data_IF_083484289699
#
_entry.id   IF_083484289699
#
_cell.length_a   1.000
_cell.length_b   1.000
_cell.length_c   1.000
_cell.angle_alpha   90.00
_cell.angle_beta   90.00
_cell.angle_gamma   90.00
#
_symmetry.space_group_name_H-M   'P 1'
#
loop_
_entity.id
_entity.type
_entity.pdbx_description
1 polymer ?
#
# COMPACT_ATOMS: atom_id res chain seq x y z
N UNK A 1 -6.49 -32.04 18.88
CA UNK A 1 -4.71 -32.53 18.73
C UNK A 1 -4.45 -32.02 17.68
N UNK A 2 -3.47 -31.09 17.69
CA UNK A 2 -3.08 -30.15 16.66
C UNK A 2 -1.29 -30.54 16.00
N UNK A 3 -1.57 -31.08 14.70
CA UNK A 3 -0.03 -31.28 14.46
C UNK A 3 0.52 -30.16 13.34
N UNK A 4 1.48 -29.53 13.95
CA UNK A 4 1.96 -28.04 13.63
C UNK A 4 3.74 -28.85 12.22
N UNK A 5 3.40 -28.25 11.25
CA UNK A 5 4.50 -28.22 10.36
C UNK A 5 5.14 -27.05 10.12
N UNK A 6 6.75 -26.75 10.38
CA UNK A 6 7.23 -25.92 10.07
C UNK A 6 8.10 -25.90 8.73
N UNK A 7 7.65 -24.95 7.75
CA UNK A 7 8.60 -24.53 6.70
C UNK A 7 9.59 -24.18 6.40
N UNK A 8 10.84 -24.25 6.38
CA UNK A 8 12.03 -23.59 6.39
C UNK A 8 12.19 -22.55 5.37
N UNK A 9 11.95 -22.52 4.29
CA UNK A 9 11.89 -22.06 3.14
C UNK A 9 11.12 -22.50 2.03
N UNK A 10 10.48 -21.30 1.21
CA UNK A 10 9.92 -21.39 0.13
C UNK A 10 9.84 -20.27 -0.89
N UNK A 11 10.20 -21.07 -2.09
CA UNK A 11 10.29 -20.04 -3.37
C UNK A 11 8.53 -19.32 -3.38
N UNK A 12 9.22 -17.79 -4.62
CA UNK A 12 8.15 -17.08 -4.72
C UNK A 12 7.42 -18.03 -5.92
N UNK A 13 6.21 -17.21 -6.19
CA UNK A 13 5.32 -18.10 -7.61
C UNK A 13 5.60 -19.76 -7.77
N UNK A 14 5.62 -20.45 -6.55
CA UNK A 14 5.57 -22.00 -6.73
C UNK A 14 4.76 -22.83 -6.19
N UNK A 15 4.47 -23.55 -6.70
CA UNK A 15 3.32 -24.85 -6.37
C UNK A 15 3.72 -25.46 -5.37
N UNK A 16 3.75 -25.91 -4.31
CA UNK A 16 3.85 -26.56 -3.15
C UNK A 16 2.60 -27.71 -2.82
N UNK A 17 3.19 -29.17 -2.62
CA UNK A 17 2.43 -30.26 -1.65
C UNK A 17 3.05 -30.69 -1.13
N UNK A 18 2.16 -30.56 0.27
CA UNK A 18 2.61 -31.50 1.42
C UNK A 18 1.87 -32.91 1.85
N UNK A 19 2.50 -33.53 1.51
CA UNK A 19 2.03 -35.38 1.83
C UNK A 19 2.53 -35.51 3.05
N UNK A 20 1.44 -36.37 3.67
CA UNK A 20 1.53 -36.95 4.83
C UNK A 20 0.94 -38.39 4.26
N UNK A 21 1.83 -39.46 4.07
CA UNK A 21 1.61 -40.69 4.49
C UNK A 21 0.38 -41.41 5.27
N UNK A 22 -0.49 -41.97 4.25
CA UNK A 22 -0.66 -43.30 5.92
C UNK A 22 -0.21 -44.00 6.65
N UNK A 23 -0.48 -44.00 8.07
CA UNK A 23 0.34 -44.60 9.03
C UNK A 23 1.56 -43.34 9.85
N UNK A 24 1.73 -42.53 8.93
CA UNK A 24 2.94 -41.47 9.98
C UNK A 24 2.73 -40.92 10.87
N UNK A 25 1.17 -40.26 11.11
CA UNK A 25 0.42 -40.18 12.17
C UNK A 25 -0.43 -41.18 12.87
N UNK A 26 -0.38 -41.55 14.40
CA UNK A 26 -1.29 -42.52 15.05
C UNK A 26 -1.95 -41.93 16.15
N UNK A 27 -2.97 -42.45 16.01
CA UNK A 27 -3.73 -41.64 17.69
C UNK A 27 -3.58 -42.43 18.70
N UNK A 28 -4.28 -41.61 19.89
CA UNK A 28 -3.68 -42.87 21.00
C UNK A 28 -3.74 -44.37 21.11
N UNK A 29 -4.64 -45.01 19.90
CA UNK A 29 -5.19 -46.38 20.48
C UNK A 29 -4.44 -46.92 19.38
N UNK A 30 -3.40 -46.12 18.74
CA UNK A 30 -2.15 -46.64 17.73
C UNK A 30 -3.05 -46.57 16.16
N UNK A 31 -4.18 -46.68 16.07
CA UNK A 31 -4.38 -46.27 14.31
C UNK A 31 -3.90 -45.47 14.01
N UNK A 32 -3.73 -45.81 12.62
CA UNK A 32 -3.19 -45.15 11.71
C UNK A 32 -3.77 -44.23 11.59
N UNK A 33 -2.99 -43.06 11.22
CA UNK A 33 -4.09 -41.83 10.52
C UNK A 33 -4.19 -41.96 8.65
N UNK A 34 -5.32 -41.59 8.66
CA UNK A 34 -5.55 -41.95 6.88
C UNK A 34 -4.17 -41.01 6.16
N UNK A 35 -3.83 -41.18 4.69
CA UNK A 35 -3.21 -39.97 3.85
C UNK A 35 -3.69 -39.22 3.49
N UNK A 36 -3.12 -38.01 3.71
CA UNK A 36 -3.58 -36.50 3.74
C UNK A 36 -2.26 -35.78 2.88
N UNK A 37 -3.29 -35.14 1.70
CA UNK A 37 -2.05 -34.01 0.69
C UNK A 37 -3.05 -32.73 0.49
N UNK A 38 -2.24 -31.44 0.84
CA UNK A 38 -2.82 -30.87 1.00
C UNK A 38 -1.55 -29.44 -0.31
N UNK A 39 -2.46 -29.10 -1.51
CA UNK A 39 -1.46 -28.45 -2.59
C UNK A 39 -1.78 -26.92 -2.28
N UNK A 40 -0.74 -26.08 -1.99
CA UNK A 40 -1.03 -24.81 -2.04
C UNK A 40 0.57 -23.64 -2.79
N UNK A 41 0.07 -22.64 -3.56
CA UNK A 41 0.55 -21.56 -4.08
C UNK A 41 1.00 -20.71 -3.25
N UNK A 42 2.56 -20.54 -3.21
CA UNK A 42 3.02 -19.29 -2.96
C UNK A 42 2.95 -18.28 -3.94
N UNK A 43 2.57 -16.85 -3.03
CA UNK A 43 2.46 -15.64 -4.03
C UNK A 43 3.35 -15.25 -4.77
N UNK A 44 3.31 -14.93 -6.01
CA UNK A 44 4.02 -14.40 -7.03
C UNK A 44 3.46 -12.64 -7.03
N UNK A 45 4.71 -12.06 -6.84
CA UNK A 45 4.73 -10.77 -6.18
C UNK A 45 4.80 -9.78 -7.77
N UNK A 46 5.12 -10.52 -8.64
CA UNK A 46 5.40 -9.84 -9.47
C UNK A 46 4.68 -10.02 -10.37
N UNK A 47 2.69 -10.79 -10.50
CA UNK A 47 2.11 -10.93 -11.49
C UNK A 47 0.93 -10.21 -11.70
N UNK A 48 1.15 -9.30 -10.49
CA UNK A 48 -0.17 -8.40 -10.43
C UNK A 48 0.36 -7.04 -10.15
N UNK A 49 1.54 -6.27 -10.52
CA UNK A 49 1.82 -5.19 -10.49
C UNK A 49 2.10 -4.34 -11.47
N UNK A 50 1.83 -3.25 -11.61
CA UNK A 50 2.03 -2.11 -12.99
C UNK A 50 3.54 -2.36 -13.24
N UNK A 51 3.88 -2.96 -14.50
CA UNK A 51 5.29 -2.51 -15.04
C UNK A 51 5.56 -1.13 -14.68
N UNK A 52 6.90 -1.13 -14.03
CA UNK A 52 7.77 0.31 -13.90
C UNK A 52 7.92 1.02 -14.94
N UNK A 53 7.56 2.10 -15.49
CA UNK A 53 7.79 3.20 -16.56
C UNK A 53 9.15 3.22 -16.58
N UNK A 54 9.57 3.57 -15.39
CA UNK A 54 11.18 4.61 -15.39
C UNK A 54 12.67 3.36 -15.05
N UNK A 55 13.62 3.94 -15.20
CA UNK A 55 14.52 3.15 -14.37
C UNK A 55 14.61 2.91 -12.85
N UNK A 56 14.81 3.98 -12.65
CA UNK A 56 14.17 4.33 -11.47
C UNK A 56 12.95 3.66 -10.33
N UNK A 57 11.81 3.79 -10.97
CA UNK A 57 10.68 3.38 -10.48
C UNK A 57 11.14 1.71 -10.50
N UNK A 58 11.55 1.31 -11.55
CA UNK A 58 12.10 -0.39 -11.38
C UNK A 58 13.09 -0.55 -10.44
N UNK A 59 14.11 0.70 -10.46
CA UNK A 59 15.05 0.47 -9.29
C UNK A 59 14.33 -0.23 -7.85
N UNK A 60 13.57 0.88 -7.31
CA UNK A 60 12.21 1.34 -6.22
C UNK A 60 11.55 -0.14 -6.35
N UNK A 61 11.28 -0.46 -7.04
CA UNK A 61 10.52 -1.89 -6.74
C UNK A 61 10.93 -2.96 -6.57
N UNK A 62 12.44 -3.45 -7.61
CA UNK A 62 13.25 -4.62 -6.84
C UNK A 62 13.58 -4.11 -5.67
N UNK A 63 14.20 -2.76 -4.85
CA UNK A 63 14.23 -2.79 -3.67
C UNK A 63 13.50 -3.23 -2.67
N UNK A 64 12.17 -3.09 -2.85
CA UNK A 64 10.56 -3.64 -2.27
C UNK A 64 10.67 -4.59 -1.79
N UNK A 65 10.93 -5.18 -3.03
CA UNK A 65 10.30 -6.79 -3.50
C UNK A 65 11.73 -7.55 -2.33
N UNK A 66 13.05 -6.79 -3.06
CA UNK A 66 14.37 -7.91 -2.39
C UNK A 66 14.01 -7.59 -0.41
N UNK A 67 13.46 -6.21 0.09
CA UNK A 67 13.27 -6.08 1.61
C UNK A 67 11.72 -6.81 2.37
N UNK A 68 10.57 -7.25 1.16
CA UNK A 68 9.66 -7.35 1.52
C UNK A 68 9.84 -9.27 2.62
N UNK A 69 8.86 -9.02 3.72
CA UNK A 69 8.68 -9.73 4.54
C UNK A 69 10.10 -10.08 5.38
N UNK A 70 11.41 -8.90 5.06
CA UNK A 70 12.57 -8.81 5.64
C UNK A 70 13.14 -7.79 6.91
N UNK A 71 12.62 -6.96 6.15
CA UNK A 71 12.78 -5.57 6.85
C UNK A 71 11.03 -4.49 6.92
N UNK A 72 11.01 -3.51 8.03
CA UNK A 72 10.30 -2.70 7.95
C UNK A 72 10.43 -1.41 7.59
N UNK A 73 10.14 -1.39 6.56
CA UNK A 73 10.76 0.64 5.88
C UNK A 73 10.00 1.56 6.82
N UNK A 74 10.79 2.87 7.42
CA UNK A 74 9.95 3.70 8.42
C UNK A 74 10.02 4.75 7.58
N UNK A 75 8.07 5.33 7.75
CA UNK A 75 7.75 6.21 7.14
C UNK A 75 7.32 7.64 7.40
N UNK A 76 7.32 8.75 7.09
CA UNK A 76 6.58 9.94 7.74
C UNK A 76 5.62 10.39 6.92
N UNK A 77 4.76 11.07 7.54
CA UNK A 77 3.86 12.01 6.64
C UNK A 77 4.31 13.26 6.65
N UNK A 78 4.50 13.89 5.59
CA UNK A 78 4.32 15.41 5.25
C UNK A 78 3.41 16.08 5.83
N UNK A 79 3.87 17.43 6.38
CA UNK A 79 2.47 18.08 6.94
C UNK A 79 1.74 18.19 5.52
N UNK A 80 0.83 19.12 6.14
CA UNK A 80 -0.19 19.40 4.74
C UNK A 80 0.28 20.91 3.89
N UNK A 81 1.42 21.12 4.02
CA UNK A 81 2.15 22.41 3.76
C UNK A 81 3.16 21.62 2.71
N UNK A 82 3.01 20.06 3.34
CA UNK A 82 4.44 19.58 2.22
C UNK A 82 5.52 20.32 2.27
N UNK A 83 5.69 20.64 3.69
CA UNK A 83 7.46 20.59 3.97
C UNK A 83 7.90 19.33 5.15
N UNK A 84 9.23 18.90 5.09
CA UNK A 84 9.26 17.70 6.03
C UNK A 84 9.82 17.97 7.29
N UNK A 85 9.14 18.67 7.70
CA UNK A 85 9.48 19.22 9.39
C UNK A 85 9.53 17.92 10.06
N UNK A 86 8.62 16.99 10.30
CA UNK A 86 7.70 16.07 10.77
C UNK A 86 9.23 15.03 10.54
N UNK A 87 10.21 14.63 9.85
CA UNK A 87 11.25 14.17 9.45
C UNK A 87 12.31 14.65 9.14
N UNK A 88 12.32 16.01 9.88
CA UNK A 88 13.49 16.79 10.66
C UNK A 88 14.03 16.32 11.74
N UNK A 89 12.23 16.74 12.34
CA UNK A 89 12.39 15.80 13.56
C UNK A 89 12.59 15.01 14.29
N UNK A 90 12.18 13.37 13.79
CA UNK A 90 12.60 12.11 13.58
C UNK A 90 14.24 12.47 13.62
N UNK A 91 14.58 13.09 12.53
CA UNK A 91 16.55 12.87 12.61
C UNK A 91 17.09 13.54 13.84
N UNK A 92 16.30 14.41 14.28
CA UNK A 92 17.06 15.29 15.15
C UNK A 92 16.66 14.54 16.50
N UNK A 93 15.90 13.75 16.82
CA UNK A 93 15.61 12.98 17.68
C UNK A 93 16.09 11.59 18.08
N UNK A 94 16.52 11.01 16.70
CA UNK A 94 17.08 9.84 16.17
C UNK A 94 18.64 9.52 15.52
N UNK A 95 18.62 10.53 14.93
CA UNK A 95 20.32 10.94 14.39
C UNK A 95 19.91 10.16 12.69
N UNK A 96 18.75 9.72 12.25
CA UNK A 96 18.41 8.88 11.29
C UNK A 96 16.63 9.85 10.15
N UNK A 97 17.45 9.94 9.32
CA UNK A 97 15.23 10.01 8.50
C UNK A 97 14.98 8.72 8.71
N UNK A 98 13.39 9.11 8.31
CA UNK A 98 12.36 8.02 8.15
C UNK A 98 12.89 7.61 6.34
N UNK A 99 12.75 6.55 6.20
CA UNK A 99 13.34 6.40 4.83
C UNK A 99 12.06 6.59 3.56
N UNK A 100 11.29 6.79 3.76
CA UNK A 100 9.76 7.15 3.47
C UNK A 100 9.18 8.39 3.68
N UNK A 101 9.01 9.15 2.64
CA UNK A 101 8.15 10.48 3.24
C UNK A 101 6.56 10.34 2.55
N UNK A 102 5.60 10.97 3.03
CA UNK A 102 4.22 10.90 2.31
C UNK A 102 4.07 12.05 2.05
N UNK A 103 3.54 12.47 0.60
CA UNK A 103 2.78 13.88 0.48
C UNK A 103 1.58 13.54 0.11
N UNK A 104 0.71 14.70 0.62
CA UNK A 104 -0.76 14.26 0.63
C UNK A 104 -1.12 14.98 -0.63
N UNK A 105 -2.15 14.57 -1.56
CA UNK A 105 -3.04 15.30 -2.09
C UNK A 105 -3.81 15.91 -2.38
N UNK A 106 -4.27 16.35 -1.14
CA UNK A 106 -5.68 16.31 -1.01
C UNK A 106 -6.98 17.26 -1.08
N UNK A 107 -5.71 18.28 -1.36
CA UNK A 107 -6.49 19.73 -1.95
C UNK A 107 -6.62 20.22 -3.14
N UNK A 108 -5.94 18.85 -4.60
CA UNK A 108 -5.86 19.27 -5.74
C UNK A 108 -6.85 20.48 -6.10
N UNK A 109 -7.94 20.09 -5.67
CA UNK A 109 -9.19 20.36 -6.62
C UNK A 109 -10.79 21.53 -6.02
N UNK A 110 -10.64 21.37 -4.51
CA UNK A 110 -11.57 21.65 -3.76
C UNK A 110 -11.41 21.78 -2.41
N UNK A 111 -9.97 22.66 -2.31
CA UNK A 111 -10.09 22.97 -0.68
C UNK A 111 -10.13 24.64 -1.31
N UNK A 112 -10.83 25.28 -0.78
CA UNK A 112 -11.25 26.86 -0.51
C UNK A 112 -9.74 27.15 0.05
N UNK A 113 -8.36 26.74 0.58
CA UNK A 113 -7.36 26.88 1.05
C UNK A 113 -6.60 26.07 0.34
N UNK A 114 -5.77 27.02 -0.19
CA UNK A 114 -4.72 26.64 -0.91
C UNK A 114 -3.19 26.65 -0.46
N UNK A 115 -3.06 26.30 0.68
CA UNK A 115 -1.91 25.97 1.70
C UNK A 115 -0.63 25.22 0.71
N UNK A 116 -1.21 24.56 -0.29
CA UNK A 116 -0.31 23.60 -1.34
C UNK A 116 0.03 24.37 -2.03
N UNK A 117 1.40 24.80 -3.01
CA UNK A 117 1.16 24.93 -4.46
C UNK A 117 1.32 23.91 -4.99
N UNK A 118 0.98 23.03 -5.55
CA UNK A 118 1.32 21.79 -6.24
C UNK A 118 1.64 22.24 -7.39
N UNK A 119 2.04 23.81 -8.49
CA UNK A 119 3.10 23.89 -9.07
C UNK A 119 4.89 23.83 -8.59
N UNK A 120 4.77 24.50 -7.42
CA UNK A 120 5.99 23.53 -6.36
C UNK A 120 6.44 22.35 -6.11
N UNK A 121 6.77 21.25 -6.87
CA UNK A 121 7.38 20.01 -6.35
C UNK A 121 8.49 19.80 -5.41
N UNK A 122 8.94 20.99 -5.46
CA UNK A 122 10.56 20.89 -4.75
C UNK A 122 10.64 19.92 -3.30
N UNK A 123 9.60 20.14 -2.64
CA UNK A 123 9.56 19.21 -1.40
C UNK A 123 9.87 17.63 -1.98
N UNK A 124 8.79 17.32 -2.81
CA UNK A 124 9.34 16.02 -3.40
C UNK A 124 10.07 15.40 -4.03
N UNK A 125 11.02 16.31 -4.70
CA UNK A 125 11.98 15.86 -5.75
C UNK A 125 12.96 15.58 -4.38
N UNK A 126 13.00 17.15 -3.96
CA UNK A 126 14.06 17.43 -2.78
C UNK A 126 14.59 15.81 -2.01
N UNK A 127 13.65 15.40 -1.18
CA UNK A 127 13.27 14.20 -0.87
C UNK A 127 13.81 12.93 -1.83
N UNK A 128 13.27 12.91 -2.66
CA UNK A 128 13.81 11.69 -3.97
C UNK A 128 15.32 11.86 -4.18
N UNK A 129 15.66 13.22 -4.59
CA UNK A 129 17.32 13.49 -4.80
C UNK A 129 18.05 13.09 -3.95
N UNK A 130 17.49 13.62 -2.32
CA UNK A 130 18.17 12.61 -1.06
C UNK A 130 18.43 11.67 -0.85
N UNK A 131 18.04 10.60 -1.96
CA UNK A 131 17.79 9.10 -1.78
C UNK A 131 16.32 8.63 -1.54
N UNK A 132 15.90 9.59 -0.65
CA UNK A 132 14.39 8.96 0.35
C UNK A 132 12.84 8.37 -0.99
N UNK A 133 12.39 7.44 -0.32
CA UNK A 133 11.48 7.32 -1.05
C UNK A 133 9.77 8.39 -0.31
N UNK A 134 9.44 8.18 -1.97
CA UNK A 134 8.43 9.09 -2.09
C UNK A 134 6.75 8.46 -2.41
N UNK A 135 6.27 8.68 -1.08
CA UNK A 135 4.71 8.36 -1.41
C UNK A 135 4.32 9.20 -1.55
N UNK A 136 2.92 8.86 -2.13
CA UNK A 136 1.94 9.85 -2.70
C UNK A 136 0.23 9.30 -2.04
N UNK A 137 0.11 10.44 -1.23
CA UNK A 137 -1.36 10.12 -0.64
C UNK A 137 -2.52 10.82 -1.22
N UNK A 138 -3.15 10.39 -2.04
CA UNK A 138 -4.59 11.20 -2.09
C UNK A 138 -5.80 10.92 -0.83
N UNK A 139 -6.39 12.20 -0.41
CA UNK A 139 -7.35 12.15 0.52
C UNK A 139 -8.26 12.51 -0.50
N UNK A 140 -9.14 11.63 -1.23
CA UNK A 140 -10.22 11.97 -1.87
C UNK A 140 -11.57 12.89 -1.24
N UNK A 141 -11.67 14.40 -1.63
CA UNK A 141 -12.63 14.94 -1.42
C UNK A 141 -13.67 15.07 -2.70
N UNK A 142 -15.06 14.79 -2.38
CA UNK A 142 -16.04 14.37 -2.90
C UNK A 142 -17.30 15.03 -2.61
N UNK A 143 -18.09 15.55 -4.10
CA UNK A 143 -19.46 16.00 -3.23
C UNK A 143 -20.17 14.85 -2.18
N UNK A 144 -20.85 15.78 -1.39
CA UNK A 144 -21.80 15.12 -0.37
C UNK A 144 -22.91 14.52 -1.75
N UNK A 145 -23.51 15.00 -2.62
CA UNK A 145 -24.63 14.77 -3.62
C UNK A 145 -24.72 15.60 -4.68
N UNK A 146 -24.93 15.18 -5.61
CA UNK A 146 -25.54 15.30 -6.88
C UNK A 146 -25.62 16.89 -7.22
N UNK A 147 -26.33 17.92 -6.06
CA UNK A 147 -26.50 19.03 -6.20
C UNK A 147 -25.66 19.97 -4.79
N UNK A 148 -24.47 19.45 -4.98
CA UNK A 148 -23.14 19.87 -4.15
C UNK A 148 -22.23 20.92 -5.40
N UNK A 149 -22.41 22.00 -4.65
CA UNK A 149 -21.09 22.86 -5.61
C UNK A 149 -19.82 22.62 -4.59
N UNK A 150 -18.63 23.43 -5.52
CA UNK A 150 -17.19 23.55 -4.83
C UNK A 150 -17.34 23.52 -3.11
N UNK A 151 -17.87 24.14 -2.35
CA UNK A 151 -18.14 23.88 -0.96
C UNK A 151 -18.47 22.83 -0.18
N UNK A 152 -19.15 22.19 -0.76
CA UNK A 152 -19.98 21.16 -0.39
C UNK A 152 -19.64 19.80 -0.47
N UNK A 153 -17.84 19.71 -0.74
CA UNK A 153 -17.43 18.51 -0.58
C UNK A 153 -16.65 18.28 0.56
N UNK A 154 -16.44 16.70 0.55
CA UNK A 154 -16.51 15.71 2.04
C UNK A 154 -14.90 14.92 1.74
N UNK A 155 -14.39 14.59 2.73
CA UNK A 155 -13.43 13.45 2.82
C UNK A 155 -14.09 12.13 3.72
N UNK A 156 -15.47 12.52 4.29
CA UNK A 156 -16.07 11.44 5.16
C UNK A 156 -17.28 10.84 4.39
N UNK A 157 -16.28 9.88 4.56
CA UNK A 157 -17.59 8.57 3.62
C UNK A 157 -19.29 8.84 4.13
N UNK A 158 -19.53 8.68 5.58
CA UNK A 158 -20.61 8.91 6.19
C UNK A 158 -21.56 10.35 5.86
N UNK A 159 -20.77 11.11 4.98
CA UNK A 159 -21.25 12.71 4.71
C UNK A 159 -21.86 12.83 3.15
N UNK A 160 -21.41 11.59 2.48
CA UNK A 160 -21.58 11.61 0.58
C UNK A 160 -22.45 10.29 0.29
N UNK A 161 -22.95 10.78 -0.70
CA UNK A 161 -23.89 10.05 -1.77
C UNK A 161 -22.88 9.74 -2.50
N UNK A 162 -21.68 9.85 -2.91
CA UNK A 162 -20.69 9.34 -3.87
C UNK A 162 -20.55 7.88 -3.63
N UNK A 163 -20.84 7.18 -5.05
CA UNK A 163 -20.28 5.77 -4.75
C UNK A 163 -19.26 5.67 -5.32
N UNK A 164 -17.73 5.52 -5.39
CA UNK A 164 -16.69 5.20 -5.88
C UNK A 164 -16.40 4.09 -6.85
N UNK A 165 -17.07 3.11 -6.66
CA UNK A 165 -17.61 1.87 -7.70
C UNK A 165 -17.98 2.28 -9.16
N UNK A 166 -19.29 3.51 -8.99
CA UNK A 166 -19.36 4.53 -9.82
C UNK A 166 -18.88 5.25 -10.61
N UNK A 167 -17.44 5.21 -9.85
CA UNK A 167 -16.70 6.22 -10.62
C UNK A 167 -16.26 6.15 -11.64
N UNK A 168 -15.49 4.65 -12.06
CA UNK A 168 -14.72 4.03 -13.41
C UNK A 168 -16.07 3.74 -14.02
N UNK A 169 -17.34 3.97 -14.02
CA UNK A 169 -18.60 3.70 -14.93
C UNK A 169 -18.56 4.41 -15.84
N UNK A 170 -18.49 4.71 -16.79
CA UNK A 170 -18.99 5.43 -18.07
C UNK A 170 -20.61 6.13 -17.94
N UNK A 171 -20.77 7.23 -17.75
CA UNK A 171 -22.17 8.10 -17.82
C UNK A 171 -23.15 8.21 -16.97
N UNK A 172 -22.27 7.67 -15.59
CA UNK A 172 -22.81 8.27 -13.89
C UNK A 172 -21.73 9.88 -13.89
N UNK A 173 -22.45 10.17 -12.72
CA UNK A 173 -22.49 11.17 -12.37
C UNK A 173 -21.32 11.10 -11.67
N UNK A 174 -20.57 10.03 -10.94
CA UNK A 174 -19.29 10.25 -10.20
C UNK A 174 -18.51 9.81 -11.61
N UNK A 175 -18.49 9.38 -12.04
CA UNK A 175 -17.88 9.32 -13.29
C UNK A 175 -17.41 10.67 -13.88
N UNK A 176 -18.31 11.63 -14.07
CA UNK A 176 -18.19 13.12 -14.46
C UNK A 176 -17.57 13.79 -13.76
N UNK A 177 -17.39 13.75 -12.07
CA UNK A 177 -16.83 14.47 -10.82
C UNK A 177 -14.85 14.02 -11.46
N UNK A 178 -14.69 12.69 -11.85
CA UNK A 178 -13.11 12.32 -11.51
C UNK A 178 -12.87 12.88 -13.16
#
# INVERSE_FOLDING_TARGET
DTLTLTVSASSRATDYTITIPEGLVTGPNQMPAPAFSLNFSTLDLHSNLVMATSPEAEKLYKFLIENYGKKTISGMMANVAWNTDEAEQVNTWTGHYPALNTFDYMHIRYSGENWIDYSDISPVTNWANAGGIVSCMWHWNVPKNTDSNIDDYTATLSETEFDAQKAIEEGTWENGIV
#
